data_IF_104976425386
#
_entry.id   IF_104976425386
#
_cell.length_a   1.000
_cell.length_b   1.000
_cell.length_c   1.000
_cell.angle_alpha   90.00
_cell.angle_beta   90.00
_cell.angle_gamma   90.00
#
_symmetry.space_group_name_H-M   'P 1'
#
loop_
_entity.id
_entity.type
_entity.pdbx_description
1 polymer ?
#
# COMPACT_ATOMS: atom_id res chain seq x y z
N UNK A 1 26.51 -3.51 7.93
CA UNK A 1 24.97 -3.18 7.37
C UNK A 1 25.32 -2.03 6.37
N UNK A 2 24.70 -2.20 5.36
CA UNK A 2 24.76 -1.24 4.27
C UNK A 2 23.26 -0.47 5.38
N UNK A 3 23.21 1.16 4.68
CA UNK A 3 22.76 1.98 5.03
C UNK A 3 21.09 1.27 4.02
N UNK A 4 19.75 1.14 4.42
CA UNK A 4 18.46 1.37 3.71
C UNK A 4 18.57 2.26 2.64
N UNK A 5 17.69 2.20 1.64
CA UNK A 5 17.05 3.48 0.66
C UNK A 5 16.77 4.62 1.66
N UNK A 6 17.48 5.68 1.79
CA UNK A 6 16.84 7.20 1.83
C UNK A 6 16.10 7.76 1.18
N UNK A 7 14.52 7.65 1.51
CA UNK A 7 13.66 8.49 0.68
C UNK A 7 13.85 10.02 0.69
N UNK A 8 13.68 10.52 -0.24
CA UNK A 8 13.64 12.34 -0.12
C UNK A 8 12.01 13.11 0.01
N UNK A 9 11.29 12.07 -0.20
CA UNK A 9 9.71 13.11 -0.43
C UNK A 9 9.04 11.66 -0.14
N UNK A 10 7.79 11.67 0.63
CA UNK A 10 6.84 10.51 1.18
C UNK A 10 6.27 9.67 -0.30
N UNK A 11 6.01 10.85 -1.43
CA UNK A 11 5.49 10.13 -2.64
C UNK A 11 6.38 8.96 -3.34
N UNK A 12 8.09 9.09 -2.78
CA UNK A 12 8.80 8.26 -3.52
C UNK A 12 8.25 6.54 -2.57
N UNK A 13 8.28 6.67 -1.20
CA UNK A 13 7.87 5.44 -0.02
C UNK A 13 6.81 5.33 -0.83
N UNK A 14 5.40 5.94 -0.71
CA UNK A 14 4.36 5.12 -1.78
C UNK A 14 4.44 4.48 -2.69
N UNK A 15 5.04 5.19 -3.68
CA UNK A 15 5.68 4.57 -5.18
C UNK A 15 6.08 3.43 -5.01
N UNK A 16 7.16 2.93 -4.08
CA UNK A 16 8.27 2.01 -3.56
C UNK A 16 7.23 0.68 -3.27
N UNK A 17 6.40 1.26 -2.28
CA UNK A 17 5.53 0.28 -1.68
C UNK A 17 4.58 -0.38 -2.96
N UNK A 18 4.11 0.23 -4.30
CA UNK A 18 3.41 0.10 -4.60
C UNK A 18 4.14 -1.14 -6.07
N UNK A 19 5.44 -1.06 -5.85
CA UNK A 19 6.58 -1.57 -6.78
C UNK A 19 6.35 -2.98 -5.43
N UNK A 20 6.53 -2.94 -4.60
CA UNK A 20 7.03 -3.96 -3.44
C UNK A 20 5.64 -5.12 -3.64
N UNK A 21 4.25 -4.29 -3.63
CA UNK A 21 2.88 -4.99 -3.70
C UNK A 21 3.07 -5.77 -5.39
N UNK A 22 3.98 -5.36 -6.45
CA UNK A 22 3.23 -6.15 -7.73
C UNK A 22 4.60 -6.49 -7.71
N UNK A 23 5.58 -6.33 -7.07
CA UNK A 23 6.46 -7.73 -7.07
C UNK A 23 5.99 -9.02 -6.05
N UNK A 24 5.37 -8.86 -5.31
CA UNK A 24 4.93 -9.59 -4.23
C UNK A 24 3.81 -10.54 -4.98
N UNK A 25 3.13 -9.63 -5.77
CA UNK A 25 1.66 -10.70 -6.52
C UNK A 25 2.49 -11.36 -7.65
N UNK A 26 3.78 -10.88 -8.65
CA UNK A 26 4.43 -11.68 -9.23
C UNK A 26 5.12 -13.12 -8.63
N UNK A 27 5.40 -12.86 -7.71
CA UNK A 27 6.09 -14.08 -7.03
C UNK A 27 5.38 -14.86 -6.55
N UNK A 28 3.99 -14.24 -6.30
CA UNK A 28 2.51 -15.25 -5.68
C UNK A 28 2.16 -16.51 -7.35
N UNK A 29 2.22 -15.49 -8.59
CA UNK A 29 2.07 -15.91 -9.18
C UNK A 29 2.48 -16.95 -9.99
N UNK A 30 4.03 -16.53 -9.61
CA UNK A 30 4.89 -17.74 -10.17
C UNK A 30 4.79 -19.15 -9.24
N UNK A 31 4.01 -19.16 -8.21
CA UNK A 31 4.25 -20.61 -7.87
C UNK A 31 3.50 -21.51 -8.30
N UNK A 32 3.78 -23.06 -8.12
CA UNK A 32 3.20 -23.91 -8.49
C UNK A 32 2.10 -24.53 -8.02
N UNK A 33 1.34 -25.45 -8.19
CA UNK A 33 0.15 -26.35 -7.28
C UNK A 33 0.74 -27.00 -5.90
N UNK A 34 2.27 -27.31 -6.59
CA UNK A 34 3.11 -27.92 -5.07
C UNK A 34 3.17 -26.89 -3.99
N UNK A 35 3.62 -25.76 -4.53
CA UNK A 35 3.62 -24.48 -3.37
C UNK A 35 3.00 -24.16 -2.57
N UNK A 36 1.89 -24.91 -2.13
CA UNK A 36 0.58 -24.57 -1.45
C UNK A 36 0.97 -23.98 0.28
N UNK A 37 2.12 -24.15 0.84
CA UNK A 37 2.63 -23.68 2.15
C UNK A 37 3.15 -22.12 2.00
N UNK A 38 3.82 -22.15 0.59
CA UNK A 38 4.59 -20.74 -0.08
C UNK A 38 3.55 -19.75 -0.20
N UNK A 39 2.26 -20.27 -1.02
CA UNK A 39 1.05 -19.17 -1.51
C UNK A 39 0.21 -19.23 -0.54
N UNK A 40 0.31 -19.69 0.67
CA UNK A 40 -0.76 -19.18 1.76
C UNK A 40 0.62 -18.33 2.65
N UNK A 41 1.77 -18.37 2.81
CA UNK A 41 2.51 -17.01 3.23
C UNK A 41 2.94 -16.40 2.88
N UNK A 42 2.43 -16.06 1.29
CA UNK A 42 2.54 -14.79 0.26
C UNK A 42 1.33 -14.33 0.64
N UNK A 43 0.09 -15.15 0.22
CA UNK A 43 -1.25 -14.47 1.10
C UNK A 43 -1.61 -13.69 2.05
N UNK A 44 -0.95 -14.27 3.13
CA UNK A 44 -0.82 -13.26 4.36
C UNK A 44 0.22 -12.26 4.23
N UNK A 45 1.65 -12.10 3.78
CA UNK A 45 2.42 -11.47 3.13
C UNK A 45 2.04 -10.16 2.67
N UNK A 46 1.22 -10.56 1.48
CA UNK A 46 -0.12 -9.31 0.84
C UNK A 46 -0.40 -9.00 1.86
N UNK A 47 -1.46 -9.29 2.36
CA UNK A 47 -2.53 -9.08 3.45
C UNK A 47 -1.77 -7.73 4.60
N UNK A 48 -0.66 -8.45 5.15
CA UNK A 48 0.17 -7.59 5.95
C UNK A 48 0.67 -6.18 5.31
N UNK A 49 1.05 -6.33 4.15
CA UNK A 49 2.06 -5.26 3.32
C UNK A 49 0.60 -4.44 2.64
N UNK A 50 -0.48 -4.56 2.57
CA UNK A 50 -1.55 -3.66 1.96
C UNK A 50 -2.12 -3.16 3.31
N UNK A 51 -2.31 -4.16 4.40
CA UNK A 51 -2.70 -3.37 5.92
C UNK A 51 -2.06 -2.31 6.13
N UNK A 52 -0.77 -2.47 6.32
CA UNK A 52 0.59 -1.52 6.82
C UNK A 52 0.36 -0.15 5.81
N UNK A 53 0.17 -0.51 4.48
CA UNK A 53 0.37 0.80 3.36
C UNK A 53 -0.77 1.42 3.76
N UNK A 54 -2.00 1.16 3.77
CA UNK A 54 -3.41 1.81 4.09
C UNK A 54 -3.81 2.58 5.50
N UNK A 55 -2.71 1.96 6.35
CA UNK A 55 -2.91 2.27 8.18
C UNK A 55 -2.06 3.71 7.84
N UNK A 56 -0.83 3.87 6.88
CA UNK A 56 0.34 4.52 6.27
C UNK A 56 -0.62 5.91 6.23
N UNK A 57 -1.28 5.54 4.70
CA UNK A 57 -2.17 6.88 4.27
C UNK A 57 -3.16 7.17 5.27
N UNK A 58 -4.05 6.21 5.93
CA UNK A 58 -5.31 6.71 6.75
C UNK A 58 -4.73 7.71 7.75
N UNK A 59 -3.40 7.47 8.49
CA UNK A 59 -2.99 8.04 9.57
C UNK A 59 -1.95 9.31 9.55
N UNK A 60 -1.46 9.60 7.93
CA UNK A 60 -0.46 10.57 8.02
C UNK A 60 -0.66 11.63 6.42
N UNK A 61 -0.97 10.50 5.70
CA UNK A 61 -1.44 11.00 4.02
C UNK A 61 -2.45 12.35 4.06
N UNK A 62 -4.15 11.30 4.20
CA UNK A 62 -4.80 11.38 4.30
C UNK A 62 -5.49 12.83 5.10
N UNK A 63 -5.19 13.11 6.41
CA UNK A 63 -5.29 14.50 7.17
C UNK A 63 -4.50 15.19 6.48
N UNK A 64 -3.10 15.02 6.03
CA UNK A 64 -2.26 16.04 5.54
C UNK A 64 -3.32 17.07 4.14
N UNK A 65 -3.89 16.07 3.32
CA UNK A 65 -4.40 16.17 2.04
C UNK A 65 -5.46 17.00 2.94
N UNK A 66 -6.14 16.39 3.71
CA UNK A 66 -7.73 17.14 3.87
C UNK A 66 -7.50 18.55 4.69
N UNK A 67 -6.32 19.03 4.96
CA UNK A 67 -5.66 20.30 5.31
C UNK A 67 -5.93 21.08 4.42
N UNK A 68 -6.30 20.85 3.12
CA UNK A 68 -6.63 21.78 1.92
C UNK A 68 -8.15 22.35 1.90
N UNK A 69 -8.72 21.91 2.50
CA UNK A 69 -10.50 22.25 2.69
C UNK A 69 -10.93 22.09 1.47
N UNK A 70 -10.43 21.19 0.19
CA UNK A 70 -10.89 21.04 -0.79
C UNK A 70 -12.06 20.53 -1.11
N UNK A 71 -13.58 20.32 -1.83
CA UNK A 71 -13.78 19.50 -1.99
C UNK A 71 -13.72 18.10 -2.95
N UNK A 72 -12.63 18.76 -3.52
CA UNK A 72 -12.13 17.67 -4.48
C UNK A 72 -11.46 16.85 -4.03
N UNK A 73 -10.70 17.26 -2.76
CA UNK A 73 -9.52 16.43 -2.31
C UNK A 73 -10.25 15.30 -1.11
N UNK A 74 -11.25 15.87 -0.59
CA UNK A 74 -12.40 15.42 0.17
C UNK A 74 -13.22 13.72 -0.52
N UNK A 75 -13.47 14.37 -1.29
CA UNK A 75 -14.11 13.03 -2.57
C UNK A 75 -12.91 12.36 -2.83
N UNK A 76 -11.53 12.69 -3.31
CA UNK A 76 -10.59 11.53 -3.51
C UNK A 76 -9.97 10.76 -2.64
N UNK A 77 -9.76 11.34 -1.44
CA UNK A 77 -10.31 10.41 -0.10
C UNK A 77 -11.03 9.60 0.35
N UNK A 78 -12.21 10.23 0.22
CA UNK A 78 -13.23 9.29 0.73
C UNK A 78 -13.44 8.11 -0.53
N UNK A 79 -13.15 8.46 -1.86
CA UNK A 79 -12.87 7.06 -3.10
C UNK A 79 -12.24 6.21 -2.41
N UNK A 80 -10.78 6.66 -2.13
CA UNK A 80 -9.67 6.12 -1.70
C UNK A 80 -9.98 4.88 -0.19
N UNK A 81 -10.46 5.66 0.74
CA UNK A 81 -11.13 4.81 2.02
C UNK A 81 -11.94 3.45 1.63
N UNK A 82 -12.67 4.28 0.73
CA UNK A 82 -13.69 2.68 0.36
C UNK A 82 -13.00 1.70 -0.53
N UNK A 83 -12.24 2.12 -1.34
CA UNK A 83 -11.44 1.22 -2.06
C UNK A 83 -10.78 0.43 -1.17
N UNK A 84 -9.91 0.76 -0.41
CA UNK A 84 -9.26 0.65 0.92
C UNK A 84 -10.35 -1.21 1.55
N UNK A 85 -11.84 -0.26 2.31
CA UNK A 85 -12.36 -1.72 2.56
C UNK A 85 -13.13 -2.55 1.91
N UNK A 86 -12.87 -2.32 0.53
CA UNK A 86 -13.16 -3.63 -1.01
C UNK A 86 -12.14 -4.26 -0.63
N UNK A 87 -10.78 -3.78 -1.08
CA UNK A 87 -9.63 -4.44 -1.13
C UNK A 87 -9.38 -5.27 0.11
N UNK A 88 -9.91 -4.67 1.58
CA UNK A 88 -9.37 -5.44 2.74
C UNK A 88 -10.27 -6.28 2.92
N UNK A 89 -11.66 -6.55 2.03
CA UNK A 89 -12.78 -7.30 2.10
C UNK A 89 -12.12 -8.64 1.16
N UNK A 90 -11.47 -8.12 0.20
CA UNK A 90 -11.09 -9.36 -0.96
C UNK A 90 -9.93 -9.92 -0.17
N UNK A 91 -9.28 -9.29 0.36
CA UNK A 91 -7.89 -9.95 1.41
C UNK A 91 -8.85 -11.07 2.19
N UNK A 92 -9.70 -10.64 2.59
CA UNK A 92 -10.09 -11.86 3.79
C UNK A 92 -11.05 -13.08 3.13
N UNK A 93 -11.50 -12.80 2.13
CA UNK A 93 -12.20 -13.68 0.95
C UNK A 93 -11.07 -14.52 0.58
N UNK A 94 -9.47 -14.06 -0.33
CA UNK A 94 -8.69 -14.85 -0.29
C UNK A 94 -8.58 -15.99 0.78
N UNK A 95 -8.04 -15.30 2.37
CA UNK A 95 -7.71 -16.35 3.05
C UNK A 95 -8.39 -17.61 3.61
N UNK A 96 -10.02 -17.31 3.30
CA UNK A 96 -11.14 -17.57 3.63
C UNK A 96 -11.45 -19.21 2.41
N UNK A 97 -11.25 -18.48 1.30
CA UNK A 97 -11.48 -19.45 0.34
C UNK A 97 -10.51 -20.60 -0.13
N UNK A 98 -11.25 -21.96 -0.41
CA UNK A 98 -10.28 -23.09 -0.90
C UNK A 98 -9.34 -22.73 -2.03
N UNK A 99 -8.14 -23.99 -2.02
CA UNK A 99 -6.95 -23.48 -3.19
C UNK A 99 -7.59 -23.18 -4.85
N UNK A 100 -8.76 -23.92 -5.59
CA UNK A 100 -9.61 -24.11 -6.79
C UNK A 100 -9.79 -22.41 -6.50
N UNK A 101 -10.50 -21.48 -5.41
CA UNK A 101 -11.28 -20.49 -5.45
C UNK A 101 -10.18 -19.15 -5.45
N UNK A 102 -9.32 -19.93 -4.16
CA UNK A 102 -7.93 -18.47 -4.06
C UNK A 102 -7.30 -18.37 -5.02
N UNK A 103 -6.75 -19.25 -5.91
CA UNK A 103 -6.40 -18.53 -7.13
C UNK A 103 -7.01 -17.33 -8.07
N UNK A 104 -8.42 -17.61 -8.05
CA UNK A 104 -9.18 -16.91 -8.68
C UNK A 104 -9.46 -15.02 -8.32
N UNK A 105 -10.07 -15.34 -6.64
CA UNK A 105 -10.00 -14.58 -6.04
C UNK A 105 -8.59 -13.34 -5.79
N UNK A 106 -7.19 -14.21 -5.71
CA UNK A 106 -6.32 -13.78 -6.25
C UNK A 106 -5.56 -12.93 -7.64
N UNK A 107 -5.78 -13.23 -8.49
CA UNK A 107 -6.10 -12.53 -9.88
C UNK A 107 -7.15 -11.01 -9.30
N UNK A 108 -8.50 -11.66 -9.02
CA UNK A 108 -9.40 -10.48 -8.89
C UNK A 108 -8.47 -9.11 -7.93
N UNK A 109 -8.16 -10.08 -6.95
CA UNK A 109 -7.21 -8.58 -5.66
C UNK A 109 -5.99 -7.77 -6.71
N UNK A 110 -4.92 -9.14 -7.08
CA UNK A 110 -4.40 -8.09 -7.85
C UNK A 110 -4.78 -7.19 -9.31
N UNK A 111 -6.09 -7.75 -9.65
CA UNK A 111 -6.60 -6.46 -10.22
C UNK A 111 -6.82 -5.05 -9.82
N UNK A 112 -7.46 -5.12 -8.37
CA UNK A 112 -8.26 -4.13 -7.69
C UNK A 112 -6.74 -3.41 -7.38
N UNK A 113 -6.13 -4.28 -6.65
CA UNK A 113 -4.98 -3.34 -6.28
C UNK A 113 -4.23 -2.27 -7.17
N UNK A 114 -4.09 -2.90 -8.31
CA UNK A 114 -3.76 -2.50 -9.64
C UNK A 114 -4.40 -0.95 -10.04
N UNK A 115 -5.30 -1.61 -9.66
CA UNK A 115 -6.40 0.18 -10.17
C UNK A 115 -6.38 0.96 -8.38
N UNK A 116 -6.38 0.62 -7.82
CA UNK A 116 -6.19 1.55 -6.53
C UNK A 116 -5.05 2.55 -7.02
N UNK A 117 -3.80 1.59 -7.12
CA UNK A 117 -2.21 1.72 -7.01
C UNK A 117 -2.57 3.23 -8.53
N UNK A 118 -3.09 2.87 -9.47
CA UNK A 118 -3.54 3.65 -10.71
C UNK A 118 -3.93 5.06 -10.33
N UNK A 119 -5.21 4.82 -9.42
CA UNK A 119 -5.85 6.02 -8.95
C UNK A 119 -5.42 6.96 -8.36
N UNK A 120 -4.03 6.45 -7.44
CA UNK A 120 -3.48 7.11 -6.14
C UNK A 120 -2.56 7.50 -6.74
N UNK A 121 -1.62 7.14 -7.45
CA UNK A 121 -0.42 8.43 -8.66
C UNK A 121 -0.76 9.00 -9.30
N UNK A 122 -2.43 8.76 -9.90
CA UNK A 122 -2.70 10.11 -10.60
C UNK A 122 -3.40 11.10 -10.07
N UNK A 123 -3.89 10.23 -9.07
CA UNK A 123 -5.47 11.38 -8.62
C UNK A 123 -4.75 11.84 -7.32
N UNK A 124 -4.35 11.61 -6.53
CA UNK A 124 -4.25 11.80 -5.11
C UNK A 124 -2.93 12.12 -4.69
N UNK A 125 -1.73 11.03 -5.03
CA UNK A 125 -0.07 11.45 -4.77
C UNK A 125 0.21 12.92 -4.83
N UNK A 126 0.01 13.28 -6.34
CA UNK A 126 -0.14 14.87 -7.20
C UNK A 126 -0.34 15.77 -5.89
N UNK A 127 -1.27 15.73 -4.89
CA UNK A 127 -1.37 16.87 -3.96
C UNK A 127 -0.29 17.02 -2.93
N UNK A 128 0.22 15.95 -2.51
CA UNK A 128 1.47 16.01 -2.25
C UNK A 128 2.46 17.01 -2.19
N UNK A 129 2.67 17.28 -3.55
CA UNK A 129 3.60 18.57 -3.81
C UNK A 129 3.18 20.12 -3.53
N UNK A 130 1.73 20.14 -3.46
CA UNK A 130 1.26 21.19 -2.59
C UNK A 130 1.61 21.48 -1.37
N UNK A 131 1.94 20.50 -0.45
CA UNK A 131 2.27 20.37 0.86
C UNK A 131 3.66 21.16 1.57
N UNK A 132 3.88 21.74 2.50
CA UNK A 132 4.56 22.49 2.92
C UNK A 132 5.77 21.37 3.29
N UNK A 133 6.93 21.60 2.88
CA UNK A 133 8.13 20.83 3.28
C UNK A 133 8.55 20.37 4.21
N UNK A 134 7.88 21.19 5.03
CA UNK A 134 8.31 20.40 6.42
C UNK A 134 6.91 19.66 7.35
N UNK A 135 5.70 19.40 6.59
CA UNK A 135 4.70 18.48 6.56
C UNK A 135 5.73 16.92 5.93
N UNK A 136 6.48 17.45 4.74
CA UNK A 136 6.96 16.16 3.79
C UNK A 136 7.58 15.72 4.17
N UNK A 137 8.37 16.27 5.00
CA UNK A 137 9.92 15.67 5.65
C UNK A 137 9.27 14.95 6.69
N UNK A 138 8.36 15.35 7.76
CA UNK A 138 7.83 14.42 9.30
C UNK A 138 7.13 13.44 8.63
N UNK A 139 6.38 13.35 7.61
CA UNK A 139 5.59 12.50 7.00
C UNK A 139 6.82 11.27 6.66
N UNK A 140 7.79 11.22 6.16
CA UNK A 140 8.69 10.86 5.44
C UNK A 140 9.08 10.04 6.81
N UNK A 141 9.56 10.74 7.71
CA UNK A 141 10.50 9.89 9.06
C UNK A 141 9.27 9.79 9.36
N UNK A 142 8.43 9.66 9.72
CA UNK A 142 7.29 8.56 10.37
C UNK A 142 6.67 7.60 9.56
N UNK A 143 6.43 7.63 8.07
CA UNK A 143 6.82 6.66 7.58
C UNK A 143 7.62 5.48 7.36
N UNK A 144 8.76 6.16 7.78
CA UNK A 144 10.27 5.41 7.90
C UNK A 144 9.80 4.29 9.11
N UNK A 145 9.67 5.21 10.48
CA UNK A 145 9.81 4.57 11.85
C UNK A 145 8.29 3.40 11.68
N UNK A 146 6.69 3.97 11.23
CA UNK A 146 5.87 2.86 11.38
C UNK A 146 6.28 1.51 10.22
N UNK A 147 7.37 1.39 9.61
CA UNK A 147 7.59 0.58 8.74
C UNK A 147 8.81 -0.32 9.13
N UNK A 148 9.90 0.45 10.52
CA UNK A 148 11.03 -0.53 10.75
C UNK A 148 11.88 0.14 9.92
N UNK A 149 12.33 0.83 9.29
CA UNK A 149 13.64 1.56 8.22
C UNK A 149 14.31 1.79 9.27
N UNK A 150 13.86 2.64 10.17
CA UNK A 150 14.81 3.40 11.23
C UNK A 150 15.49 1.86 11.74
N UNK A 151 16.46 1.66 11.20
CA UNK A 151 17.72 0.83 12.03
C UNK A 151 18.89 1.08 11.63
N UNK A 152 19.54 1.77 12.66
CA UNK A 152 20.83 2.43 12.78
C UNK A 152 20.95 3.63 13.32
N UNK A 153 20.63 3.93 14.23
CA UNK A 153 21.56 5.15 14.95
C UNK A 153 22.60 4.25 16.05
N UNK A 154 23.61 4.82 15.73
CA UNK A 154 24.68 3.94 16.87
C UNK A 154 24.43 3.44 18.36
#
# INVERSE_FOLDING_TARGET
MKPGPVFQDPQELFTHDHFHLKDLFAEYEALGPADREMKTRMIRRIDEELRLHFRIEERLLYPSLLAFKSKAVEELVRTARNEHKDILAACRQVAQADEKEQATLMKALFKQVGLYVDFEEKRLLPWTRSLPGVTLREMTLEIEEMKGMRGGAP
#
